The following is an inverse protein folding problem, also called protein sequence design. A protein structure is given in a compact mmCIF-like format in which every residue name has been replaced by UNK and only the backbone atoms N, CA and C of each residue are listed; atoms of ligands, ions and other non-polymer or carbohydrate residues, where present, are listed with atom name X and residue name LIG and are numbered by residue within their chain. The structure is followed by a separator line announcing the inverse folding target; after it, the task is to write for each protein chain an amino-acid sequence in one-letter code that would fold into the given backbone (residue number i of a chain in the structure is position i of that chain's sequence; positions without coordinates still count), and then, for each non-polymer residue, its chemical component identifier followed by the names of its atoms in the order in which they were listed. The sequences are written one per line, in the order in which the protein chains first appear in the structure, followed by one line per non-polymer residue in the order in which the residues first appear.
data_IF_859413526309
#
_entry.id   IF_859413526309
#
_cell.length_a   1.000
_cell.length_b   1.000
_cell.length_c   1.000
_cell.angle_alpha   90.00
_cell.angle_beta   90.00
_cell.angle_gamma   90.00
#
_symmetry.space_group_name_H-M   'P 1'
#
loop_
_entity.id
_entity.type
_entity.pdbx_description
1 polymer ?
#
# COMPACT_ATOMS: atom_id res chain seq x y z
N UNK A 1 -3.08 -2.28 16.37
CA UNK A 1 -1.72 -1.61 16.25
C UNK A 1 -1.56 -0.13 15.70
N UNK A 2 -1.41 -0.32 14.54
CA UNK A 2 -1.41 0.57 13.86
C UNK A 2 -2.41 1.93 13.84
N UNK A 3 -3.73 1.97 14.72
CA UNK A 3 -4.45 2.98 15.29
C UNK A 3 -4.06 3.57 16.22
N UNK A 4 -2.37 3.41 16.98
CA UNK A 4 -2.56 4.12 18.20
C UNK A 4 -1.44 5.08 17.71
N UNK A 5 -1.48 6.10 18.82
CA UNK A 5 -0.48 7.42 17.86
C UNK A 5 0.89 7.08 17.79
N UNK A 6 1.28 6.57 18.46
CA UNK A 6 2.80 5.48 18.83
C UNK A 6 3.45 5.81 16.88
N UNK A 7 2.63 5.31 16.22
CA UNK A 7 3.06 4.58 14.72
C UNK A 7 2.92 6.01 14.11
N UNK A 8 2.02 7.30 14.54
CA UNK A 8 2.39 8.08 13.87
C UNK A 8 2.96 9.19 14.45
N UNK A 9 3.36 8.80 15.72
CA UNK A 9 4.34 9.59 16.41
C UNK A 9 6.54 9.44 15.71
N UNK A 10 6.05 7.83 15.10
CA UNK A 10 7.48 7.56 14.54
C UNK A 10 7.64 7.47 13.29
N UNK A 11 6.65 7.69 12.64
CA UNK A 11 6.90 7.92 11.29
C UNK A 11 5.91 8.90 10.21
N UNK A 12 5.29 9.66 11.16
CA UNK A 12 4.56 11.03 10.41
C UNK A 12 3.55 10.41 9.50
N UNK A 13 2.96 11.23 8.99
CA UNK A 13 1.61 11.44 8.38
C UNK A 13 1.18 10.38 7.08
N UNK A 14 2.51 9.59 7.18
CA UNK A 14 2.54 8.69 6.01
C UNK A 14 2.29 7.69 6.89
N UNK A 15 2.54 7.15 8.10
CA UNK A 15 2.28 5.83 8.35
C UNK A 15 2.94 4.61 7.78
N UNK A 16 4.39 5.23 7.98
CA UNK A 16 5.76 4.62 7.30
C UNK A 16 7.05 4.73 7.15
N UNK A 17 7.86 4.18 7.72
CA UNK A 17 9.53 4.90 7.52
C UNK A 17 10.05 5.66 6.27
N UNK A 18 10.49 6.68 6.15
CA UNK A 18 11.20 7.24 4.83
C UNK A 18 10.21 8.37 3.98
N UNK A 19 8.96 8.48 4.44
CA UNK A 19 7.98 9.66 3.98
C UNK A 19 7.89 9.48 2.64
N UNK A 20 7.56 10.09 1.73
CA UNK A 20 7.07 10.03 0.50
C UNK A 20 8.46 9.24 -0.69
N UNK A 21 9.47 9.05 -0.28
CA UNK A 21 10.66 8.89 -1.23
C UNK A 21 10.56 7.71 -1.81
N UNK A 22 9.94 6.21 -0.60
CA UNK A 22 10.11 5.23 -1.93
C UNK A 22 9.07 5.39 -2.51
N UNK A 23 7.46 5.68 -2.11
CA UNK A 23 6.34 6.32 -3.19
C UNK A 23 6.90 6.37 -4.43
N UNK A 24 7.88 7.78 -4.86
CA UNK A 24 8.12 8.71 -5.86
C UNK A 24 8.86 7.13 -6.56
N UNK A 25 10.45 6.95 -5.92
CA UNK A 25 10.69 5.50 -6.49
C UNK A 25 9.90 4.08 -6.92
N UNK A 26 8.58 4.19 -7.02
CA UNK A 26 7.84 3.51 -6.82
C UNK A 26 6.95 3.63 -8.26
N UNK A 27 6.31 4.65 -7.97
CA UNK A 27 5.81 5.07 -8.67
C UNK A 27 6.40 5.34 -10.20
N UNK A 28 7.52 5.90 -10.24
CA UNK A 28 8.45 6.29 -11.01
C UNK A 28 8.78 4.96 -11.90
N UNK A 29 9.16 3.67 -11.58
CA UNK A 29 9.14 2.43 -12.04
C UNK A 29 7.77 1.81 -12.26
N UNK A 30 6.99 2.44 -12.29
CA UNK A 30 5.33 2.11 -12.51
C UNK A 30 4.58 2.41 -14.13
N UNK A 31 5.89 3.24 -14.31
CA UNK A 31 5.95 4.14 -15.84
C UNK A 31 4.18 4.10 -16.36
N UNK A 32 3.34 4.70 -14.96
CA UNK A 32 2.04 5.07 -15.39
C UNK A 32 1.61 5.78 -16.98
N UNK A 33 0.90 5.55 -17.75
CA UNK A 33 0.48 6.29 -18.86
C UNK A 33 -0.59 7.51 -18.01
N UNK A 34 -0.88 8.53 -18.98
CA UNK A 34 -1.72 9.66 -18.62
C UNK A 34 -2.98 8.75 -18.36
N UNK A 35 -4.16 9.34 -17.95
CA UNK A 35 -5.31 8.46 -17.14
C UNK A 35 -5.30 6.93 -16.64
N UNK A 36 -4.09 6.45 -16.28
CA UNK A 36 -3.87 5.34 -15.51
C UNK A 36 -4.71 5.67 -14.25
N UNK A 37 -5.51 4.29 -13.93
CA UNK A 37 -6.05 4.25 -12.59
C UNK A 37 -5.46 3.49 -11.60
N UNK A 38 -4.75 3.78 -10.53
CA UNK A 38 -3.98 3.75 -9.71
C UNK A 38 -5.17 3.60 -8.07
N UNK A 39 -4.86 1.78 -7.98
CA UNK A 39 -5.52 1.97 -6.41
C UNK A 39 -4.50 2.04 -5.25
N UNK A 40 -4.03 2.54 -3.98
CA UNK A 40 -3.78 2.27 -3.08
C UNK A 40 -4.56 1.72 -2.19
N UNK A 41 -3.85 -0.03 -2.52
CA UNK A 41 -4.46 -0.97 -1.59
C UNK A 41 -3.59 -0.80 0.36
N UNK A 42 -4.36 -0.37 1.33
CA UNK A 42 -3.91 -0.12 2.60
C UNK A 42 -3.06 1.25 2.96
N UNK A 43 -4.01 2.28 1.99
CA UNK A 43 -3.59 3.66 1.95
C UNK A 43 -3.45 4.63 3.20
N UNK A 44 -3.74 3.50 4.62
CA UNK A 44 -4.19 4.45 5.39
C UNK A 44 -4.51 6.07 5.00
N UNK A 45 -4.07 7.22 5.87
CA UNK A 45 -4.95 8.49 5.52
C UNK A 45 -4.72 8.89 4.15
N UNK A 46 -3.76 8.22 3.26
CA UNK A 46 -4.12 8.66 1.94
C UNK A 46 -2.47 9.69 1.29
N UNK A 47 -1.73 9.78 1.84
CA UNK A 47 -0.40 10.46 1.57
C UNK A 47 -0.15 9.89 0.40
N UNK A 48 -0.32 8.82 -0.44
CA UNK A 48 0.25 8.26 -1.61
C UNK A 48 -0.66 8.48 -2.59
N UNK A 49 -1.83 8.49 -2.27
CA UNK A 49 -3.44 9.09 -3.19
C UNK A 49 -3.07 10.54 -3.46
N UNK A 50 -2.88 11.28 -2.32
CA UNK A 50 -2.53 12.43 -2.53
C UNK A 50 -1.60 12.70 -3.62
N UNK A 51 -0.59 12.50 -3.19
CA UNK A 51 0.75 12.96 -4.29
C UNK A 51 0.33 12.16 -5.63
N UNK A 52 -0.07 10.75 -5.92
CA UNK A 52 -0.18 10.63 -7.19
C UNK A 52 -0.97 11.60 -8.05
N UNK A 53 -2.13 12.19 -7.17
CA UNK A 53 -3.06 13.39 -7.72
C UNK A 53 -2.60 14.54 -8.43
N UNK A 54 -1.42 14.93 -7.56
CA UNK A 54 -0.74 16.35 -7.71
C UNK A 54 -0.38 16.39 -9.50
N UNK A 55 0.19 15.33 -9.77
CA UNK A 55 0.58 14.97 -11.28
C UNK A 55 -0.42 15.78 -12.11
N UNK A 56 -1.83 15.67 -11.62
CA UNK A 56 -2.98 16.29 -12.41
C UNK A 56 -3.45 14.90 -13.84
N UNK A 57 -2.08 13.94 -13.75
CA UNK A 57 -2.08 13.17 -14.95
C UNK A 57 -2.79 11.87 -14.86
N UNK A 58 -3.49 11.37 -13.71
CA UNK A 58 -3.67 9.73 -13.65
C UNK A 58 -4.87 9.78 -12.52
N UNK A 59 -5.78 8.85 -12.17
CA UNK A 59 -6.93 8.54 -11.36
C UNK A 59 -6.38 8.11 -10.18
N UNK A 60 -6.32 8.19 -9.35
CA UNK A 60 -5.97 7.62 -7.81
C UNK A 60 -7.03 7.67 -6.91
N UNK A 61 -7.20 6.02 -6.26
CA UNK A 61 -8.20 5.78 -5.16
C UNK A 61 -7.40 5.30 -4.58
N UNK A 62 -8.13 5.51 -2.55
CA UNK A 62 -7.21 5.03 -1.78
C UNK A 62 -7.96 3.88 -0.75
N UNK A 63 -7.89 2.80 -0.68
CA UNK A 63 -8.63 1.80 -0.19
C UNK A 63 -7.67 1.51 1.20
N UNK A 64 -8.82 1.82 2.55
CA UNK A 64 -8.28 1.18 4.17
C UNK A 64 -9.88 0.38 4.54
N UNK A 65 -9.14 -0.23 5.62
CA UNK A 65 -10.10 -0.88 7.09
C UNK A 65 -10.24 0.05 7.84
N UNK A 66 -9.42 0.79 8.06
CA UNK A 66 -9.44 1.58 9.19
C UNK A 66 -10.15 3.21 8.56
N UNK A 67 -11.49 3.64 9.45
CA UNK A 67 -12.17 4.69 8.58
C UNK A 67 -11.85 5.84 9.84
N UNK A 68 -11.07 5.47 10.77
CA UNK A 68 -10.49 6.96 11.33
C UNK A 68 -9.13 7.25 10.25
N UNK A 69 -8.07 6.39 10.16
CA UNK A 69 -6.88 7.06 9.38
C UNK A 69 -7.84 7.95 7.64
N UNK A 70 -8.68 7.19 7.27
CA UNK A 70 -9.35 7.70 5.69
C UNK A 70 -10.11 9.26 6.55
N UNK A 71 -10.48 9.18 7.64
CA UNK A 71 -11.46 10.22 7.95
C UNK A 71 -9.56 11.61 8.44
N UNK A 72 -8.96 10.83 8.82
CA UNK A 72 -7.90 11.70 9.03
C UNK A 72 -6.94 12.25 7.91
N UNK A 73 -7.52 11.45 6.55
CA UNK A 73 -7.03 12.03 5.30
C UNK A 73 -7.94 12.62 5.17
N UNK A 74 -9.35 12.95 4.94
CA UNK A 74 -10.24 13.53 4.42
C UNK A 74 -10.13 14.94 5.04
N UNK A 75 -10.33 14.78 6.11
CA UNK A 75 -10.42 15.83 6.95
C UNK A 75 -8.96 17.06 6.56
N UNK A 76 -8.21 16.59 6.12
CA UNK A 76 -6.90 17.51 6.06
C UNK A 76 -6.94 17.89 4.50
N UNK A 77 -7.87 16.92 3.36
CA UNK A 77 -7.12 17.41 1.85
C UNK A 77 -9.29 16.39 1.72
N UNK A 78 -10.18 17.94 1.64
CA UNK A 78 -11.56 17.37 1.65
C UNK A 78 -11.48 16.87 -0.09
N UNK A 79 -12.37 16.00 -0.25
CA UNK A 79 -12.54 15.12 -1.62
C UNK A 79 -11.21 13.92 -2.24
N UNK A 80 -10.52 13.74 -1.15
CA UNK A 80 -9.02 12.86 -1.37
C UNK A 80 -10.22 11.59 -1.69
N UNK A 81 -9.73 11.06 -2.59
CA UNK A 81 -10.76 9.48 -2.99
C UNK A 81 -10.23 8.20 -2.22
N UNK A 82 -10.87 8.20 -1.31
CA UNK A 82 -10.76 7.38 0.15
C UNK A 82 -11.89 6.35 0.43
N UNK A 83 -11.33 5.12 0.50
CA UNK A 83 -12.99 4.55 0.71
C UNK A 83 -12.58 3.55 1.85
N UNK A 84 -13.65 3.46 2.56
CA UNK A 84 -13.57 2.17 3.70
C UNK A 84 -14.25 1.30 2.99
N UNK A 85 -12.95 -0.19 2.77
CA UNK A 85 -13.16 -1.21 2.54
C UNK A 85 -11.95 -2.78 2.79
N UNK A 86 -12.37 -3.52 2.80
CA UNK A 86 -11.38 -4.23 3.34
C UNK A 86 -10.33 -4.68 1.69
N UNK A 87 -8.85 -5.29 1.72
CA UNK A 87 -8.23 -5.52 1.08
C UNK A 87 -8.91 -6.81 0.31
N UNK A 88 -9.29 -7.46 0.74
CA UNK A 88 -10.14 -9.09 0.45
C UNK A 88 -11.75 -9.05 0.15
N UNK A 89 -11.87 -7.63 -0.48
CA UNK A 89 -13.32 -7.29 -0.44
C UNK A 89 -13.35 -5.88 -1.50
N UNK A 90 -12.27 -5.66 -2.53
CA UNK A 90 -12.22 -4.67 -3.57
C UNK A 90 -13.83 -4.56 -4.13
N UNK A 91 -13.97 -3.20 -4.09
CA UNK A 91 -15.28 -2.46 -4.22
C UNK A 91 -14.75 -2.27 -5.88
N UNK A 92 -14.15 -2.95 -7.06
CA UNK A 92 -14.21 -2.26 -7.93
C UNK A 92 -14.51 -3.59 -8.45
N UNK A 93 -14.77 -3.30 -10.45
CA UNK A 93 -14.75 -4.55 -11.09
C UNK A 93 -13.50 -5.15 -11.72
N UNK A 94 -13.70 -6.28 -11.70
CA UNK A 94 -12.70 -6.73 -12.51
C UNK A 94 -12.38 -6.53 -13.51
N UNK A 95 -10.74 -6.74 -13.46
CA UNK A 95 -9.90 -5.94 -14.38
C UNK A 95 -9.70 -4.27 -15.21
N UNK A 96 -10.36 -3.50 -13.89
CA UNK A 96 -10.40 -2.19 -14.62
C UNK A 96 -9.38 -1.22 -13.74
N UNK A 97 -8.28 -1.99 -13.16
CA UNK A 97 -7.09 -1.22 -12.43
C UNK A 97 -5.88 -1.27 -12.93
N UNK A 98 -5.12 -0.24 -13.81
CA UNK A 98 -3.51 -0.28 -14.24
C UNK A 98 -2.80 -0.81 -13.28
N UNK A 99 -2.53 -0.32 -12.25
CA UNK A 99 -1.81 -0.18 -11.22
C UNK A 99 -2.27 0.00 -9.81
N UNK A 100 -1.91 -1.11 -8.80
CA UNK A 100 -2.42 -1.71 -7.38
C UNK A 100 -0.68 -1.16 -6.92
N UNK A 101 -0.80 -0.45 -5.60
CA UNK A 101 -0.10 -0.29 -4.64
C UNK A 101 0.07 -0.74 -3.07
N UNK A 102 1.15 -1.30 -2.90
CA UNK A 102 0.83 -1.44 -1.42
C UNK A 102 2.19 -1.18 -0.65
N UNK A 103 1.73 -0.23 0.21
CA UNK A 103 3.05 0.15 0.87
C UNK A 103 3.30 -0.29 2.60
N UNK A 104 3.46 -0.77 2.73
CA UNK A 104 4.36 -1.42 4.61
C UNK A 104 2.35 -2.38 4.88
N UNK A 105 1.91 -2.65 4.04
CA UNK A 105 0.17 -2.74 4.89
C UNK A 105 0.53 -4.16 4.41
N UNK A 106 1.31 -5.12 3.94
CA UNK A 106 1.06 -6.57 3.49
C UNK A 106 1.87 -7.18 4.91
N UNK A 107 3.04 -6.63 5.40
CA UNK A 107 3.52 -7.15 6.96
C UNK A 107 2.04 -7.59 7.90
N UNK A 108 1.30 -6.42 7.61
CA UNK A 108 0.04 -6.43 8.88
C UNK A 108 -1.31 -6.90 8.60
N UNK A 109 -1.12 -8.17 7.51
CA UNK A 109 -2.41 -8.40 6.71
C UNK A 109 -2.71 -10.52 7.12
N UNK A 110 -3.52 -10.79 7.79
CA UNK A 110 -3.17 -12.22 8.33
C UNK A 110 -3.84 -12.93 7.31
N UNK A 111 -4.35 -12.81 5.99
CA UNK A 111 -4.56 -13.48 4.46
C UNK A 111 -4.18 -12.89 3.75
N UNK A 112 -2.98 -13.20 3.33
CA UNK A 112 -2.57 -12.27 2.17
C UNK A 112 -2.82 -13.03 0.84
N UNK A 113 -2.93 -14.34 0.53
CA UNK A 113 -3.51 -14.98 -0.24
C UNK A 113 -5.06 -14.36 -1.20
N UNK A 114 -6.00 -14.28 -0.52
CA UNK A 114 -6.97 -13.40 -0.39
C UNK A 114 -7.01 -11.86 -0.69
N UNK A 115 -6.09 -11.54 -0.26
CA UNK A 115 -5.83 -9.71 -0.90
C UNK A 115 -5.17 -9.86 -2.02
N UNK A 116 -4.28 -10.46 -2.30
CA UNK A 116 -3.14 -11.06 -3.50
C UNK A 116 -4.13 -11.50 -4.38
N UNK A 117 -5.29 -12.45 -4.45
CA UNK A 117 -6.64 -12.87 -5.27
C UNK A 117 -7.61 -11.51 -6.01
N UNK A 118 -8.12 -10.61 -5.41
CA UNK A 118 -8.48 -9.55 -5.11
C UNK A 118 -7.99 -8.70 -6.12
N UNK A 119 -6.68 -8.45 -5.50
CA UNK A 119 -5.53 -7.61 -6.57
C UNK A 119 -5.48 -8.17 -8.14
N UNK A 120 -5.28 -9.33 -7.81
CA UNK A 120 -5.23 -9.85 -9.25
C UNK A 120 -6.54 -9.61 -10.18
N UNK A 121 -7.52 -9.95 -9.49
CA UNK A 121 -9.00 -10.02 -10.00
C UNK A 121 -9.11 -8.47 -10.66
N UNK A 122 -9.14 -7.33 -9.68
CA UNK A 122 -8.64 -5.78 -10.39
C UNK A 122 -8.08 -5.72 -11.22
N UNK A 123 -7.33 -5.62 -11.33
CA UNK A 123 -6.12 -5.44 -12.22
C UNK A 123 -6.36 -6.07 -13.82
N UNK A 124 -6.17 -5.48 -14.64
CA UNK A 124 -6.10 -5.43 -15.76
C UNK A 124 -5.29 -6.70 -16.51
N UNK A 125 -6.15 -6.71 -17.40
CA UNK A 125 -4.45 -8.00 -18.20
C UNK A 125 -3.06 -6.83 -18.43
N UNK A 126 -2.26 -7.20 -17.88
CA UNK A 126 -0.57 -6.55 -18.23
C UNK A 126 -0.73 -5.49 -17.07
N UNK A 127 -1.58 -5.42 -16.15
CA UNK A 127 -1.67 -4.49 -15.06
C UNK A 127 -0.53 -5.13 -13.59
N UNK A 128 -0.01 -3.57 -13.43
CA UNK A 128 1.24 -4.22 -12.58
C UNK A 128 0.87 -4.38 -11.00
N UNK A 129 1.11 -5.04 -9.66
CA UNK A 129 1.13 -4.81 -8.22
C UNK A 129 2.72 -4.48 -8.39
N UNK A 130 2.44 -3.16 -7.39
CA UNK A 130 4.42 -2.45 -6.70
C UNK A 130 4.01 -2.19 -5.46
N UNK A 131 4.69 -3.55 -4.69
CA UNK A 131 4.92 -3.64 -3.34
C UNK A 131 6.66 -2.77 -2.71
N UNK A 132 5.95 -1.91 -1.52
CA UNK A 132 7.00 -1.38 -1.13
C UNK A 132 7.10 -2.20 0.68
N UNK A 133 7.73 -2.87 1.28
CA UNK A 133 7.62 -3.41 2.52
C UNK A 133 8.15 -3.34 3.41
N UNK A 134 8.44 -4.01 5.10
CA UNK A 134 9.86 -4.27 5.83
C UNK A 134 9.37 -5.49 5.78
N UNK A 135 11.32 -6.26 5.64
CA UNK A 135 11.42 -7.27 5.81
C UNK A 135 12.95 -7.54 6.47
N UNK A 136 13.09 -8.31 7.71
CA UNK A 136 14.01 -9.02 8.92
C UNK A 136 14.64 -9.53 7.51
N UNK A 137 16.34 -9.02 7.37
CA UNK A 137 17.50 -9.56 6.20
C UNK A 137 17.81 -10.64 7.25
N UNK A 138 18.09 -10.99 8.31
CA UNK A 138 18.49 -11.81 9.47
C UNK A 138 17.43 -12.25 10.64
N UNK A 139 16.54 -12.68 10.26
CA UNK A 139 15.63 -12.79 11.40
C UNK A 139 16.10 -14.12 12.34
N UNK A 140 16.91 -14.81 11.80
CA UNK A 140 17.82 -15.38 13.09
C UNK A 140 18.48 -14.59 13.94
N UNK A 141 19.09 -13.48 13.66
CA UNK A 141 19.82 -12.69 14.37
C UNK A 141 18.68 -12.03 15.16
N UNK A 142 17.38 -12.19 15.42
CA UNK A 142 16.42 -11.62 16.28
C UNK A 142 15.68 -12.02 16.98
N UNK A 143 15.84 -12.28 17.96
CA UNK A 143 15.09 -13.58 19.25
C UNK A 143 13.98 -13.41 19.41
N UNK A 144 13.23 -12.25 19.22
CA UNK A 144 11.99 -11.33 19.41
C UNK A 144 11.32 -11.69 18.25
N UNK A 145 12.18 -11.40 17.11
CA UNK A 145 11.40 -12.06 16.18
C UNK A 145 10.81 -13.33 15.98
N UNK A 146 11.29 -14.52 16.42
CA UNK A 146 11.16 -15.53 16.35
C UNK A 146 9.80 -15.90 17.37
N UNK A 147 9.70 -15.30 18.24
CA UNK A 147 8.58 -15.40 18.85
C UNK A 147 7.06 -14.91 18.94
N UNK A 148 7.66 -13.53 17.61
CA UNK A 148 6.31 -13.04 16.96
C UNK A 148 5.64 -13.88 16.32
N UNK A 149 4.50 -13.98 15.95
CA UNK A 149 3.99 -14.64 14.99
C UNK A 149 3.70 -13.97 13.32
N UNK A 150 4.99 -13.66 13.19
CA UNK A 150 5.21 -12.97 12.15
C UNK A 150 5.43 -13.85 10.80
N UNK A 151 3.55 -14.04 10.08
CA UNK A 151 3.39 -14.37 8.86
C UNK A 151 3.84 -13.59 7.91
N UNK A 152 5.14 -13.25 7.48
CA UNK A 152 5.50 -12.89 6.23
C UNK A 152 5.17 -13.40 5.05
N UNK A 153 4.28 -12.95 4.28
CA UNK A 153 3.64 -13.68 3.09
C UNK A 153 4.36 -13.40 2.01
N UNK A 154 5.94 -12.46 1.56
CA UNK A 154 6.78 -12.59 1.20
C UNK A 154 7.79 -13.76 1.52
N UNK A 155 7.48 -15.30 1.62
CA UNK A 155 8.89 -15.76 1.70
C UNK A 155 9.94 -15.81 0.68
N UNK A 156 11.09 -15.95 0.59
CA UNK A 156 12.21 -16.16 -0.43
C UNK A 156 12.09 -14.86 -1.32
N UNK A 157 11.89 -13.81 -0.87
CA UNK A 157 11.99 -12.33 -2.00
C UNK A 157 13.68 -12.16 -2.28
N UNK A 158 14.11 -12.95 -3.16
CA UNK A 158 15.13 -12.21 -3.99
C UNK A 158 15.30 -10.50 -4.39
N UNK A 159 16.59 -10.31 -3.64
CA UNK A 159 17.00 -8.82 -4.26
C UNK A 159 17.10 -9.40 -5.78
N UNK A 160 16.60 -8.56 -6.81
CA UNK A 160 16.93 -8.29 -7.86
C UNK A 160 17.97 -6.75 -7.72
N UNK A 161 19.08 -7.40 -7.95
CA UNK A 161 20.22 -6.26 -8.10
C UNK A 161 19.75 -5.32 -8.92
N UNK A 162 19.76 -3.77 -8.49
CA UNK A 162 19.53 -2.54 -9.34
C UNK A 162 20.10 -2.91 -9.77
N UNK A 163 19.78 -2.32 -11.43
CA UNK A 163 20.71 -1.69 -12.14
C UNK A 163 21.52 -0.44 -11.96
#
# INVERSE_FOLDING_TARGET
MYENGSLNAATGGTLRPGGLDLTKRMLALCELPARARLLDAGCGSGATVEYALESGSIHAVGIDRSELLLQAGINRRPRLPLVCAWGRSLPFTSGQIDTVLTECSLSAISNLDSMLAEIRRVLRPGGQLAITDIYARNPDGIPTLRALPLRCGLRDAMTQNAL
#
